data_IF_023337878327
#
_entry.id   IF_023337878327
#
_cell.length_a   1.000
_cell.length_b   1.000
_cell.length_c   1.000
_cell.angle_alpha   90.00
_cell.angle_beta   90.00
_cell.angle_gamma   90.00
#
_symmetry.space_group_name_H-M   'P 1'
#
loop_
_entity.id
_entity.type
_entity.pdbx_description
1 polymer ?
#
# COMPACT_ATOMS: atom_id res chain seq x y z
N UNK A 1 6.65 -23.42 38.16
CA UNK A 1 5.52 -24.10 37.51
C UNK A 1 5.19 -23.39 36.17
N UNK A 2 5.15 -23.98 35.11
CA UNK A 2 6.34 -25.08 34.65
C UNK A 2 6.50 -24.98 32.91
N UNK A 3 7.49 -24.96 32.76
CA UNK A 3 8.17 -24.89 31.59
C UNK A 3 8.21 -25.80 30.66
N UNK A 4 7.28 -26.26 30.51
CA UNK A 4 6.75 -28.07 29.52
C UNK A 4 6.29 -26.67 28.06
N UNK A 5 6.68 -27.42 26.85
CA UNK A 5 6.56 -26.70 25.40
C UNK A 5 4.68 -26.63 25.58
N UNK A 6 4.51 -25.32 25.45
CA UNK A 6 3.08 -24.70 24.42
C UNK A 6 3.21 -26.03 23.21
N UNK A 7 2.47 -26.67 23.12
CA UNK A 7 2.96 -28.08 22.52
C UNK A 7 2.98 -28.05 20.66
N UNK A 8 3.90 -27.70 19.77
CA UNK A 8 4.02 -28.08 18.74
C UNK A 8 3.53 -27.27 17.71
N UNK A 9 2.61 -26.02 18.64
CA UNK A 9 2.09 -25.51 17.54
C UNK A 9 3.11 -24.53 16.14
N UNK A 10 4.44 -24.46 16.12
CA UNK A 10 5.12 -24.46 15.25
C UNK A 10 5.32 -25.27 14.78
N UNK A 11 5.53 -26.29 14.92
CA UNK A 11 5.57 -27.73 14.11
C UNK A 11 5.04 -27.90 13.47
N UNK A 12 3.57 -27.74 14.19
CA UNK A 12 2.51 -28.20 12.94
C UNK A 12 2.31 -26.63 12.26
N UNK A 13 2.18 -26.14 12.04
CA UNK A 13 2.22 -24.70 11.45
C UNK A 13 3.57 -24.91 10.22
N UNK A 14 4.29 -25.43 10.36
CA UNK A 14 5.55 -25.58 9.58
C UNK A 14 5.32 -26.62 8.81
N UNK A 15 4.57 -27.79 9.67
CA UNK A 15 4.02 -29.05 8.46
C UNK A 15 2.99 -29.00 7.57
N UNK A 16 1.60 -27.79 8.23
CA UNK A 16 1.00 -27.17 7.66
C UNK A 16 1.41 -26.56 6.03
N UNK A 17 2.56 -26.09 6.13
CA UNK A 17 2.88 -25.21 5.36
C UNK A 17 3.80 -25.71 3.88
N UNK A 18 4.89 -26.81 4.53
CA UNK A 18 5.39 -28.01 3.67
C UNK A 18 3.94 -28.89 2.88
N UNK A 19 3.14 -29.14 3.69
CA UNK A 19 1.86 -29.90 3.42
C UNK A 19 1.43 -29.27 1.76
N UNK A 20 1.16 -27.68 2.14
CA UNK A 20 0.57 -26.48 1.32
C UNK A 20 1.72 -25.89 0.02
N UNK A 21 2.71 -26.32 -0.27
CA UNK A 21 4.21 -26.47 -0.63
C UNK A 21 4.40 -24.57 -0.80
N UNK A 22 4.47 -24.24 0.53
CA UNK A 22 4.87 -22.68 1.17
C UNK A 22 6.61 -22.83 0.67
N UNK A 23 6.68 -21.64 0.16
CA UNK A 23 8.72 -22.06 0.23
C UNK A 23 9.59 -21.95 1.08
N UNK A 24 10.87 -22.69 1.45
CA UNK A 24 11.51 -22.80 2.44
C UNK A 24 11.69 -21.41 3.25
N UNK A 25 11.91 -20.75 2.54
CA UNK A 25 12.51 -19.34 2.69
C UNK A 25 11.47 -18.70 3.92
N UNK A 26 10.14 -18.40 3.46
CA UNK A 26 9.40 -18.40 3.82
C UNK A 26 8.45 -19.24 5.18
N UNK A 27 8.85 -20.20 5.11
CA UNK A 27 8.91 -21.13 6.54
C UNK A 27 9.87 -20.95 7.67
N UNK A 28 10.66 -20.33 7.40
CA UNK A 28 11.99 -19.92 8.43
C UNK A 28 11.60 -18.93 8.69
N UNK A 29 10.83 -17.44 7.54
CA UNK A 29 10.90 -16.60 8.36
C UNK A 29 9.63 -16.55 8.68
N UNK A 30 8.61 -17.31 8.86
CA UNK A 30 7.00 -17.72 9.76
C UNK A 30 7.73 -18.24 10.89
N UNK A 31 8.65 -19.22 10.86
CA UNK A 31 8.84 -19.70 12.26
C UNK A 31 9.86 -18.52 13.27
N UNK A 32 10.34 -17.64 12.41
CA UNK A 32 11.34 -16.47 13.33
C UNK A 32 10.67 -15.57 14.33
N UNK A 33 9.38 -15.53 13.25
CA UNK A 33 7.99 -14.54 13.98
C UNK A 33 7.28 -15.20 14.99
N UNK A 34 7.35 -16.13 14.78
CA UNK A 34 6.25 -17.32 15.60
C UNK A 34 6.67 -17.01 16.88
N UNK A 35 8.37 -17.44 17.10
CA UNK A 35 9.11 -17.29 17.99
C UNK A 35 9.03 -15.76 19.06
N UNK A 36 9.08 -14.62 17.95
CA UNK A 36 9.04 -13.59 18.60
C UNK A 36 7.64 -13.46 19.25
N UNK A 37 7.07 -13.89 18.81
CA UNK A 37 5.34 -13.90 19.20
C UNK A 37 5.16 -14.44 20.14
N UNK A 38 5.70 -15.62 20.52
CA UNK A 38 6.06 -16.65 21.83
C UNK A 38 6.51 -16.36 22.88
N UNK A 39 7.52 -15.13 22.78
CA UNK A 39 7.96 -13.81 23.69
C UNK A 39 7.41 -12.80 24.53
N UNK A 40 6.44 -12.11 23.51
CA UNK A 40 5.33 -11.27 24.17
C UNK A 40 5.69 -10.03 23.75
N UNK A 41 6.70 -10.04 22.62
CA UNK A 41 6.88 -9.07 21.85
C UNK A 41 5.59 -7.93 21.87
N UNK A 42 5.75 -6.75 21.76
CA UNK A 42 4.53 -5.82 21.59
C UNK A 42 4.66 -4.74 20.72
N UNK A 43 5.71 -4.35 20.13
CA UNK A 43 6.18 -3.51 19.16
C UNK A 43 5.91 -1.96 19.83
N UNK A 44 6.15 -1.61 20.55
CA UNK A 44 5.45 -0.64 21.40
C UNK A 44 7.09 0.59 20.91
N UNK A 45 6.85 1.80 20.67
CA UNK A 45 8.07 2.93 20.47
C UNK A 45 7.87 4.15 21.34
N UNK A 46 8.49 4.11 22.33
CA UNK A 46 7.87 5.36 23.09
C UNK A 46 8.53 6.95 22.39
N UNK A 47 8.19 8.17 22.33
CA UNK A 47 8.63 8.84 22.73
C UNK A 47 10.04 9.36 22.66
N UNK A 48 10.39 9.09 24.38
CA UNK A 48 11.48 9.36 25.01
C UNK A 48 12.52 8.46 23.99
N UNK A 49 12.68 7.45 23.29
CA UNK A 49 13.36 6.41 22.55
C UNK A 49 13.70 7.00 21.02
N UNK A 50 12.70 7.96 20.73
CA UNK A 50 12.89 8.53 19.15
C UNK A 50 13.33 10.50 19.13
N UNK A 51 13.27 10.82 18.17
CA UNK A 51 13.64 12.09 17.54
C UNK A 51 12.93 12.06 16.33
N UNK A 52 12.06 13.45 16.23
CA UNK A 52 12.51 13.99 14.50
C UNK A 52 12.98 13.30 13.62
N UNK A 53 12.97 13.52 12.38
CA UNK A 53 13.48 13.58 11.12
C UNK A 53 13.22 15.21 10.89
N UNK A 54 14.16 15.29 10.46
CA UNK A 54 14.29 16.13 8.87
C UNK A 54 14.65 15.89 7.48
N UNK A 55 14.29 15.72 6.49
CA UNK A 55 14.66 15.59 5.47
C UNK A 55 14.46 16.44 3.87
N UNK A 56 15.57 16.55 3.21
CA UNK A 56 15.21 17.01 1.93
C UNK A 56 14.26 16.53 1.08
N UNK A 57 14.26 17.54 0.90
CA UNK A 57 12.96 18.04 -0.65
C UNK A 57 13.09 17.61 -1.83
N UNK A 58 12.90 16.82 -2.58
CA UNK A 58 12.93 16.57 -4.36
C UNK A 58 12.32 17.69 -4.71
N UNK A 59 12.06 18.67 -4.50
CA UNK A 59 11.80 20.30 -5.11
C UNK A 59 13.05 20.82 -4.93
N UNK A 60 13.75 20.49 -3.94
CA UNK A 60 15.16 21.44 -3.94
C UNK A 60 16.29 20.78 -4.66
N UNK A 61 16.04 19.46 -5.09
CA UNK A 61 17.01 18.25 -5.99
C UNK A 61 16.83 18.48 -7.20
N UNK A 62 18.06 19.16 -7.34
CA UNK A 62 19.01 19.02 -8.83
C UNK A 62 19.40 17.55 -9.55
N UNK A 63 18.57 17.27 -10.30
CA UNK A 63 19.12 15.61 -10.89
C UNK A 63 19.39 15.90 -12.53
N UNK A 64 20.35 15.64 -13.03
CA UNK A 64 20.96 16.01 -14.45
C UNK A 64 19.85 15.03 -15.37
N UNK A 65 19.66 15.33 -16.38
CA UNK A 65 18.84 14.24 -17.45
C UNK A 65 19.24 12.95 -17.37
N UNK A 66 20.50 12.70 -17.92
CA UNK A 66 21.07 11.56 -18.29
C UNK A 66 21.00 11.14 -17.42
N UNK A 67 21.66 11.35 -15.70
CA UNK A 67 21.94 10.72 -14.69
C UNK A 67 20.25 9.88 -14.23
N UNK A 68 19.02 10.73 -14.70
CA UNK A 68 17.44 10.18 -14.44
C UNK A 68 17.25 9.35 -15.39
N UNK A 69 17.69 9.21 -16.37
CA UNK A 69 17.38 8.60 -17.54
C UNK A 69 18.02 7.50 -17.53
N UNK A 70 19.41 7.18 -17.28
CA UNK A 70 20.24 6.00 -16.74
C UNK A 70 19.84 5.32 -16.09
N UNK A 71 19.13 6.43 -14.31
CA UNK A 71 18.42 5.35 -13.28
C UNK A 71 17.83 4.96 -13.35
N UNK A 72 16.41 5.50 -14.51
CA UNK A 72 15.13 5.00 -14.38
C UNK A 72 15.44 3.68 -15.71
N UNK A 73 16.36 3.78 -16.39
CA UNK A 73 16.64 2.56 -17.30
C UNK A 73 17.07 0.93 -16.86
N UNK A 74 18.03 1.68 -15.15
CA UNK A 74 18.06 0.19 -14.35
C UNK A 74 17.17 0.18 -13.35
N UNK A 75 16.18 0.76 -13.26
CA UNK A 75 14.83 0.46 -12.57
C UNK A 75 13.95 -0.64 -12.99
N UNK A 76 13.31 -1.49 -11.90
CA UNK A 76 12.08 -2.28 -11.71
C UNK A 76 10.79 -1.88 -11.14
N UNK A 77 9.95 -1.43 -11.80
CA UNK A 77 9.03 -1.20 -10.79
C UNK A 77 8.35 -2.44 -10.74
N UNK A 78 7.75 -2.30 -9.02
CA UNK A 78 6.44 -3.51 -8.27
C UNK A 78 5.88 -3.15 -7.74
N UNK A 79 4.48 -3.30 -8.12
CA UNK A 79 2.87 -3.26 -7.77
C UNK A 79 2.54 -3.87 -6.72
N UNK A 80 2.26 -3.55 -5.40
CA UNK A 80 1.74 -4.45 -4.05
C UNK A 80 0.39 -4.91 -4.58
N UNK A 81 -0.55 -5.77 -5.26
CA UNK A 81 -1.47 -6.53 -5.72
C UNK A 81 -2.26 -7.40 -5.08
N UNK A 82 -1.92 -7.96 -3.97
CA UNK A 82 -2.30 -8.55 -2.99
C UNK A 82 -3.45 -9.09 -2.23
N UNK A 83 -3.73 -7.49 -2.23
CA UNK A 83 -5.09 -7.03 -1.55
C UNK A 83 -6.18 -7.32 -2.42
N UNK A 84 -7.50 -7.56 -1.46
CA UNK A 84 -8.53 -7.71 -2.03
C UNK A 84 -9.72 -6.29 -1.72
N UNK A 85 -10.56 -5.68 -2.74
CA UNK A 85 -11.38 -4.25 -2.55
C UNK A 85 -11.84 -4.82 -1.37
N UNK A 86 -12.55 -5.90 -0.62
CA UNK A 86 -13.60 -6.58 0.47
C UNK A 86 -14.14 -5.09 1.29
N UNK A 87 -13.46 -4.41 2.28
CA UNK A 87 -14.17 -3.01 2.54
C UNK A 87 -14.99 -2.64 1.31
N UNK A 88 -14.45 -2.62 0.36
CA UNK A 88 -15.95 -1.98 -0.70
C UNK A 88 -16.22 -2.66 -1.30
N UNK A 89 -16.53 -3.98 -0.85
CA UNK A 89 -17.83 -4.90 -1.25
C UNK A 89 -17.41 -5.56 -2.54
N UNK A 90 -16.07 -5.32 -2.82
CA UNK A 90 -15.27 -6.31 -3.54
C UNK A 90 -14.76 -7.90 -3.55
N UNK A 91 -14.93 -8.49 -4.60
CA UNK A 91 -14.49 -10.08 -4.36
C UNK A 91 -13.31 -10.37 -4.91
N UNK A 92 -12.76 -9.67 -5.97
CA UNK A 92 -11.80 -9.78 -6.46
C UNK A 92 -10.51 -8.19 -6.11
N UNK A 93 -9.22 -8.39 -7.00
CA UNK A 93 -8.40 -7.28 -7.16
C UNK A 93 -8.81 -6.09 -6.75
N UNK A 94 -8.33 -5.28 -6.18
CA UNK A 94 -8.82 -3.73 -6.23
C UNK A 94 -8.27 -2.90 -6.95
N UNK A 95 -7.10 -3.41 -7.30
CA UNK A 95 -6.56 -3.16 -8.79
C UNK A 95 -7.98 -2.54 -10.07
N UNK A 96 -8.84 -4.08 -10.09
CA UNK A 96 -9.57 -3.72 -11.48
C UNK A 96 -10.44 -2.78 -10.78
N UNK A 97 -11.09 -1.77 -10.04
CA UNK A 97 -11.92 -1.21 -9.78
C UNK A 97 -11.51 -0.10 -10.59
N UNK A 98 -12.97 0.35 -11.65
CA UNK A 98 -12.83 1.24 -12.68
C UNK A 98 -12.62 2.90 -11.88
N UNK A 99 -11.69 3.54 -12.09
CA UNK A 99 -11.31 5.01 -11.51
C UNK A 99 -12.00 6.09 -12.53
N UNK A 100 -11.31 5.73 -13.83
CA UNK A 100 -11.68 7.26 -14.51
C UNK A 100 -11.78 6.89 -15.95
N UNK A 101 -12.49 7.11 -17.07
CA UNK A 101 -12.94 6.91 -18.35
C UNK A 101 -13.01 5.34 -18.74
N UNK A 102 -13.61 4.41 -17.76
CA UNK A 102 -13.17 3.05 -17.84
C UNK A 102 -12.61 2.41 -17.61
N UNK A 103 -11.18 3.39 -17.37
CA UNK A 103 -10.03 2.43 -17.31
C UNK A 103 -9.45 2.10 -15.49
N UNK A 104 -9.51 0.93 -15.31
CA UNK A 104 -8.97 0.69 -13.93
C UNK A 104 -7.65 1.18 -13.39
N UNK A 105 -7.49 1.23 -11.70
CA UNK A 105 -6.11 0.98 -11.67
C UNK A 105 -5.03 0.22 -12.40
N UNK A 106 -5.49 -1.08 -12.85
CA UNK A 106 -4.33 -1.59 -13.82
C UNK A 106 -4.15 -1.13 -14.99
N UNK A 107 -5.07 -0.72 -15.63
CA UNK A 107 -5.50 0.39 -16.12
C UNK A 107 -4.05 1.12 -16.52
N UNK A 108 -4.09 2.37 -15.75
CA UNK A 108 -3.52 3.51 -15.57
C UNK A 108 -1.74 3.12 -15.46
N UNK A 109 -1.50 2.12 -14.38
CA UNK A 109 -0.24 1.82 -14.12
C UNK A 109 0.77 1.09 -15.44
N UNK A 110 -0.34 0.31 -15.81
CA UNK A 110 0.35 -0.23 -17.31
C UNK A 110 0.54 1.08 -18.58
N UNK A 111 -0.42 1.57 -18.54
CA UNK A 111 -0.35 2.60 -19.69
C UNK A 111 1.28 3.69 -18.87
N UNK A 112 0.83 3.85 -17.73
CA UNK A 112 2.16 5.01 -16.75
C UNK A 112 3.41 3.99 -16.99
N UNK A 113 3.65 2.74 -17.08
CA UNK A 113 5.29 2.21 -17.45
C UNK A 113 5.12 2.54 -18.75
N UNK A 114 4.19 1.80 -19.68
CA UNK A 114 4.44 1.81 -21.30
C UNK A 114 5.10 3.05 -21.45
N UNK A 115 4.43 4.20 -20.85
CA UNK A 115 4.59 5.93 -21.68
C UNK A 115 6.18 5.58 -21.23
N UNK A 116 6.64 5.51 -19.65
CA UNK A 116 7.82 5.90 -19.33
C UNK A 116 9.01 5.39 -20.37
N UNK A 117 8.56 3.94 -20.33
CA UNK A 117 9.38 3.01 -21.60
C UNK A 117 9.63 4.12 -23.10
N UNK A 118 8.39 4.84 -23.30
CA UNK A 118 8.86 5.19 -24.65
C UNK A 118 9.29 6.68 -24.74
N UNK A 119 9.25 7.55 -23.53
CA UNK A 119 9.92 8.51 -23.25
C UNK A 119 11.41 8.39 -22.89
N UNK A 120 11.70 7.27 -22.04
CA UNK A 120 13.44 7.39 -21.68
C UNK A 120 14.27 6.53 -22.00
N UNK A 121 13.36 5.49 -23.36
CA UNK A 121 14.32 4.13 -24.10
C UNK A 121 14.73 3.44 -23.28
N UNK A 122 13.44 2.99 -22.19
CA UNK A 122 13.87 2.15 -21.01
C UNK A 122 13.22 1.02 -20.91
N UNK A 123 13.76 -0.21 -20.75
CA UNK A 123 13.49 -1.08 -20.33
C UNK A 123 12.31 -1.62 -19.43
N UNK A 124 12.11 -0.72 -18.19
CA UNK A 124 11.50 -0.37 -16.56
C UNK A 124 10.39 -1.75 -16.76
N UNK A 125 10.77 -3.09 -16.05
CA UNK A 125 9.59 -3.89 -16.09
C UNK A 125 8.87 -3.42 -15.11
N UNK A 126 7.97 -3.82 -15.12
CA UNK A 126 6.36 -3.89 -14.27
C UNK A 126 5.60 -5.19 -13.60
N UNK A 127 6.11 -5.53 -12.46
CA UNK A 127 5.89 -6.47 -11.74
C UNK A 127 4.57 -6.46 -11.01
N UNK A 128 3.92 -6.94 -10.93
CA UNK A 128 2.76 -7.43 -9.94
C UNK A 128 3.46 -8.18 -8.70
N UNK A 129 3.22 -8.09 -7.19
CA UNK A 129 3.26 -8.98 -6.27
C UNK A 129 1.91 -8.95 -5.93
N UNK A 130 1.73 -10.11 -6.36
CA UNK A 130 -0.37 -10.53 -6.28
C UNK A 130 -0.25 -11.80 -5.03
N UNK A 131 -1.57 -12.18 -5.01
CA UNK A 131 -1.67 -13.13 -4.14
C UNK A 131 -2.35 -14.35 -4.46
N UNK A 132 -2.93 -15.16 -4.16
CA UNK A 132 -3.37 -16.32 -4.51
C UNK A 132 -4.91 -16.47 -4.70
N UNK A 133 -5.60 -15.00 -4.32
CA UNK A 133 -6.71 -14.39 -4.64
C UNK A 133 -6.96 -13.37 -5.65
N UNK A 134 -5.65 -12.82 -6.27
CA UNK A 134 -5.29 -11.36 -7.04
C UNK A 134 -5.15 -12.04 -8.41
N UNK A 135 -4.01 -13.17 -7.98
CA UNK A 135 -3.06 -13.54 -9.34
C UNK A 135 -4.29 -13.68 -10.83
N UNK A 136 -5.11 -14.74 -10.94
CA UNK A 136 -5.73 -15.06 -11.94
C UNK A 136 -6.55 -13.75 -12.48
N UNK A 137 -7.13 -12.82 -11.46
CA UNK A 137 -8.23 -11.85 -12.24
C UNK A 137 -7.01 -10.35 -12.73
N UNK A 138 -5.93 -10.51 -12.11
CA UNK A 138 -4.54 -9.41 -12.53
C UNK A 138 -4.13 -9.72 -14.02
N UNK A 139 -3.85 -11.20 -14.50
CA UNK A 139 -3.07 -11.53 -15.64
C UNK A 139 -4.34 -11.73 -16.22
N UNK A 140 -5.63 -11.89 -16.67
CA UNK A 140 -6.49 -11.79 -17.28
C UNK A 140 -6.61 -10.34 -18.03
N UNK A 141 -6.66 -9.74 -16.59
CA UNK A 141 -6.89 -8.06 -17.46
C UNK A 141 -5.80 -7.37 -17.86
N UNK A 142 -4.56 -8.52 -17.96
CA UNK A 142 -3.62 -7.64 -18.14
C UNK A 142 -2.95 -7.87 -19.40
N UNK A 143 -3.63 -8.93 -19.53
CA UNK A 143 -3.49 -9.66 -21.02
C UNK A 143 -3.39 -9.35 -22.42
N UNK A 144 -4.47 -7.86 -22.18
CA UNK A 144 -4.56 -7.10 -23.64
C UNK A 144 -3.20 -6.11 -23.75
N UNK A 145 -2.01 -6.29 -22.65
CA UNK A 145 -1.01 -5.16 -23.54
C UNK A 145 0.00 -6.23 -23.35
N UNK A 146 0.30 -6.27 -24.65
CA UNK A 146 1.03 -7.10 -25.68
C UNK A 146 2.27 -6.32 -24.81
N UNK A 147 2.83 -5.58 -25.68
CA UNK A 147 4.05 -4.70 -25.14
C UNK A 147 4.34 -4.88 -23.58
N UNK A 148 3.97 -5.23 -22.54
CA UNK A 148 3.97 -5.03 -20.99
C UNK A 148 4.81 -6.30 -20.39
N UNK A 149 5.15 -7.17 -21.03
CA UNK A 149 6.05 -8.64 -20.48
C UNK A 149 7.75 -7.86 -21.36
N UNK A 150 8.09 -8.11 -20.33
CA UNK A 150 10.36 -8.55 -20.71
C UNK A 150 10.42 -9.35 -20.62
N UNK A 151 11.08 -9.71 -21.87
CA UNK A 151 12.01 -11.15 -22.03
C UNK A 151 12.27 -11.52 -20.25
N UNK A 152 12.60 -12.87 -20.27
CA UNK A 152 12.81 -13.82 -19.23
C UNK A 152 12.25 -13.32 -17.34
N UNK A 153 11.68 -12.20 -17.35
CA UNK A 153 10.60 -11.85 -16.46
C UNK A 153 9.32 -12.39 -16.18
N UNK A 154 8.94 -12.47 -15.53
CA UNK A 154 7.78 -12.65 -15.40
C UNK A 154 6.75 -11.70 -14.91
N UNK A 155 5.37 -11.43 -15.17
CA UNK A 155 4.46 -10.45 -14.74
C UNK A 155 4.16 -10.05 -13.69
N UNK A 156 4.30 -11.18 -13.13
CA UNK A 156 4.02 -11.57 -11.40
C UNK A 156 4.94 -12.42 -10.61
N UNK A 157 4.88 -11.90 -9.70
CA UNK A 157 5.47 -13.03 -8.58
C UNK A 157 3.97 -13.03 -7.00
N UNK A 158 4.18 -14.25 -6.89
CA UNK A 158 3.25 -14.28 -5.41
C UNK A 158 3.57 -13.59 -4.33
N UNK A 159 3.04 -13.48 -3.67
CA UNK A 159 3.23 -13.86 -2.15
C UNK A 159 3.42 -14.48 -1.05
N UNK A 160 3.54 -14.98 -0.15
CA UNK A 160 3.63 -16.29 0.56
C UNK A 160 1.91 -16.23 1.40
N UNK A 161 1.65 -17.43 1.73
CA UNK A 161 0.91 -17.47 2.82
C UNK A 161 1.34 -18.04 3.73
N UNK A 162 0.59 -17.69 4.92
CA UNK A 162 0.95 -18.73 6.29
C UNK A 162 -0.50 -18.75 6.85
N UNK A 163 -0.58 -19.87 7.68
CA UNK A 163 -1.67 -20.25 9.06
C UNK A 163 -2.05 -19.28 9.81
N UNK A 164 -3.14 -18.85 9.91
CA UNK A 164 -3.99 -18.24 10.89
C UNK A 164 -3.51 -18.74 12.54
N UNK A 165 -3.19 -18.73 13.39
CA UNK A 165 -2.65 -18.90 14.63
C UNK A 165 -3.81 -18.79 15.78
N UNK A 166 -4.33 -19.84 16.42
CA UNK A 166 -5.54 -19.55 17.60
C UNK A 166 -4.70 -18.75 18.45
N UNK A 167 -5.63 -17.78 18.85
CA UNK A 167 -5.14 -17.08 20.09
C UNK A 167 -4.97 -17.38 21.78
N UNK A 168 -5.57 -18.89 21.79
CA UNK A 168 -5.22 -19.48 22.88
C UNK A 168 -4.13 -20.25 23.26
N UNK A 169 -3.65 -20.65 21.98
CA UNK A 169 -2.21 -21.53 22.10
C UNK A 169 -1.56 -21.46 21.51
N UNK A 170 -1.72 -20.77 20.28
CA UNK A 170 -1.06 -20.84 18.80
C UNK A 170 -0.66 -21.67 18.12
N UNK A 171 -1.84 -22.90 17.93
CA UNK A 171 -1.62 -23.86 16.60
C UNK A 171 -2.29 -22.86 16.00
N UNK A 172 -2.26 -23.67 14.42
CA UNK A 172 -2.87 -23.66 13.31
C UNK A 172 -4.46 -24.06 13.52
N UNK A 173 -4.94 -22.44 12.98
CA UNK A 173 -6.52 -22.87 13.03
C UNK A 173 -6.60 -23.57 11.98
N UNK A 174 -8.02 -24.53 11.76
CA UNK A 174 -9.11 -25.52 11.41
C UNK A 174 -10.23 -24.87 10.97
N UNK A 175 -10.93 -24.87 9.67
CA UNK A 175 -11.94 -24.56 9.75
C UNK A 175 -12.74 -24.57 8.42
N UNK A 176 -13.08 -26.11 8.51
CA UNK A 176 -13.55 -26.91 7.73
C UNK A 176 -14.81 -26.53 6.58
N UNK A 177 -15.29 -25.58 7.22
CA UNK A 177 -16.30 -24.81 6.45
C UNK A 177 -15.82 -24.23 5.07
N UNK A 178 -14.61 -23.83 4.87
CA UNK A 178 -13.95 -22.72 4.12
C UNK A 178 -12.38 -22.67 4.21
N UNK A 179 -11.91 -24.03 4.21
CA UNK A 179 -10.41 -24.27 4.47
C UNK A 179 -9.27 -22.62 3.92
N UNK A 180 -9.65 -22.09 3.03
CA UNK A 180 -8.77 -21.02 2.66
C UNK A 180 -8.84 -20.27 3.83
N UNK A 181 -9.94 -20.06 4.23
CA UNK A 181 -10.29 -18.98 5.48
C UNK A 181 -8.95 -19.53 6.90
N UNK A 182 -8.44 -20.63 6.65
CA UNK A 182 -7.29 -20.99 7.56
C UNK A 182 -5.45 -19.68 7.39
N UNK A 183 -5.75 -19.41 6.47
CA UNK A 183 -4.41 -18.80 5.95
C UNK A 183 -4.83 -17.03 5.40
N UNK A 184 -4.02 -16.69 5.75
CA UNK A 184 -3.91 -15.24 5.54
C UNK A 184 -2.23 -14.96 4.99
N UNK A 185 -2.19 -13.41 4.08
CA UNK A 185 -0.80 -13.37 3.57
C UNK A 185 -0.05 -12.58 4.97
N UNK A 186 1.53 -12.87 4.67
CA UNK A 186 2.41 -12.17 5.86
C UNK A 186 2.32 -10.51 5.91
N UNK A 187 1.41 -10.26 5.35
CA UNK A 187 1.60 -8.50 5.35
C UNK A 187 2.81 -8.56 4.30
N UNK A 188 2.54 -7.08 3.67
CA UNK A 188 3.19 -6.60 2.68
C UNK A 188 5.01 -6.36 2.57
N UNK A 189 5.44 -6.74 4.08
CA UNK A 189 6.76 -6.56 4.37
C UNK A 189 7.34 -7.89 3.58
N UNK A 190 6.82 -9.18 3.13
CA UNK A 190 6.51 -10.27 2.40
C UNK A 190 6.97 -10.39 1.11
N UNK A 191 7.19 -9.13 1.05
CA UNK A 191 8.12 -8.63 -0.70
C UNK A 191 9.04 -9.12 -0.56
N UNK A 192 10.23 -8.63 0.12
CA UNK A 192 11.45 -9.68 0.49
C UNK A 192 12.23 -10.58 0.46
N UNK A 193 11.01 -11.00 1.32
CA UNK A 193 11.16 -12.71 1.06
C UNK A 193 10.57 -13.68 -0.30
N UNK A 194 9.45 -13.00 -0.47
CA UNK A 194 8.91 -13.63 -2.22
C UNK A 194 9.78 -13.24 -2.86
N UNK A 195 10.68 -12.00 -3.29
CA UNK A 195 11.62 -11.92 -4.42
C UNK A 195 12.71 -12.65 -4.12
N UNK A 196 12.89 -12.91 -2.96
CA UNK A 196 13.97 -14.04 -2.83
C UNK A 196 13.77 -15.68 -2.86
N UNK A 197 12.87 -16.03 -2.32
CA UNK A 197 11.90 -17.24 -2.46
C UNK A 197 11.72 -17.83 -4.13
N UNK A 198 11.56 -17.05 -4.62
CA UNK A 198 11.20 -17.01 -6.22
C UNK A 198 12.36 -17.19 -7.22
N UNK A 199 13.74 -16.89 -6.80
CA UNK A 199 14.51 -16.31 -7.36
C UNK A 199 14.57 -15.20 -8.25
N UNK A 200 13.38 -14.30 -7.77
CA UNK A 200 13.19 -13.09 -8.81
C UNK A 200 14.81 -12.00 -8.61
N UNK A 201 14.98 -11.99 -7.43
CA UNK A 201 16.04 -11.37 -6.93
C UNK A 201 17.32 -10.75 -7.74
N UNK A 202 18.16 -12.44 -7.64
CA UNK A 202 19.03 -13.05 -8.60
C UNK A 202 18.92 -12.87 -10.09
N UNK A 203 17.66 -12.84 -10.52
CA UNK A 203 17.21 -12.91 -11.90
C UNK A 203 17.26 -11.40 -12.25
N UNK A 204 16.43 -10.52 -11.66
CA UNK A 204 16.68 -9.10 -11.49
C UNK A 204 18.00 -8.27 -11.63
N UNK A 205 18.96 -8.42 -10.76
CA UNK A 205 20.34 -8.63 -10.90
C UNK A 205 21.49 -9.26 -12.13
N UNK A 206 21.01 -10.34 -12.66
CA UNK A 206 21.75 -11.16 -13.44
C UNK A 206 21.02 -10.66 -14.76
N UNK A 207 19.69 -9.44 -15.13
CA UNK A 207 19.86 -9.08 -16.19
C UNK A 207 19.49 -7.22 -16.73
N UNK A 208 20.98 -7.21 -15.11
CA UNK A 208 21.59 -5.49 -15.22
C UNK A 208 20.68 -4.56 -14.44
N UNK A 209 20.08 -5.22 -13.89
CA UNK A 209 18.68 -4.07 -13.18
C UNK A 209 19.59 -4.05 -11.45
N UNK A 210 19.50 -2.44 -11.05
CA UNK A 210 20.26 -2.19 -10.22
C UNK A 210 18.97 -1.82 -8.51
N UNK A 211 17.76 -0.86 -9.29
CA UNK A 211 16.94 -0.38 -8.25
C UNK A 211 15.84 -1.32 -8.59
N UNK A 212 14.84 -0.82 -7.70
CA UNK A 212 13.04 -1.31 -7.68
C UNK A 212 12.64 -0.40 -6.97
N UNK A 213 11.89 -0.04 -7.75
CA UNK A 213 10.46 1.26 -7.08
C UNK A 213 9.39 0.31 -6.87
N UNK A 214 8.56 0.79 -5.35
CA UNK A 214 7.97 -0.10 -4.89
C UNK A 214 6.65 0.68 -4.83
N UNK A 215 5.59 0.25 -4.99
CA UNK A 215 4.39 1.03 -4.29
C UNK A 215 2.71 0.30 -4.72
N UNK A 216 2.12 0.85 -3.72
CA UNK A 216 1.09 0.14 -3.49
C UNK A 216 -0.15 0.42 -5.66
N UNK A 217 -0.69 -0.45 -5.75
CA UNK A 217 -1.69 -0.41 -6.51
C UNK A 217 -2.77 0.84 -6.63
N UNK A 218 -3.51 0.56 -5.19
CA UNK A 218 -4.60 1.81 -5.11
C UNK A 218 -3.96 2.92 -4.91
N UNK A 219 -2.61 3.47 -4.95
CA UNK A 219 -2.27 4.68 -5.11
C UNK A 219 -1.22 4.78 -6.57
N UNK A 220 -2.35 6.23 -7.27
CA UNK A 220 -2.15 6.25 -8.35
C UNK A 220 -1.03 7.50 -8.78
N UNK A 221 -0.60 8.51 -7.77
CA UNK A 221 0.31 9.04 -7.75
C UNK A 221 1.28 8.27 -7.89
N UNK A 222 1.75 7.54 -7.40
CA UNK A 222 3.15 6.45 -7.16
C UNK A 222 3.62 5.80 -8.98
N UNK A 223 4.38 6.62 -9.25
CA UNK A 223 4.71 6.46 -10.69
C UNK A 223 6.31 6.23 -10.51
N UNK A 224 6.86 5.36 -11.57
CA UNK A 224 8.63 5.59 -11.08
C UNK A 224 9.28 6.57 -11.60
N UNK A 225 9.67 7.69 -10.86
CA UNK A 225 10.20 9.06 -11.10
C UNK A 225 11.57 9.12 -11.67
N UNK A 226 12.05 9.31 -12.81
CA UNK A 226 12.93 9.80 -13.17
C UNK A 226 14.22 10.57 -12.14
N UNK A 227 13.48 11.51 -11.45
CA UNK A 227 14.35 12.34 -10.74
C UNK A 227 14.37 11.65 -9.60
N UNK A 228 13.36 11.21 -9.11
CA UNK A 228 13.51 10.02 -7.65
C UNK A 228 14.52 9.03 -7.77
N UNK A 229 14.43 8.35 -9.35
CA UNK A 229 15.48 7.37 -9.62
C UNK A 229 16.75 8.19 -9.49
N UNK A 230 17.05 8.83 -10.15
CA UNK A 230 18.60 9.77 -10.22
C UNK A 230 19.03 10.49 -9.57
N UNK A 231 17.98 10.76 -7.99
CA UNK A 231 18.46 11.03 -6.82
C UNK A 231 18.93 9.98 -6.07
N UNK A 232 18.35 9.24 -5.96
CA UNK A 232 18.41 7.30 -5.01
C UNK A 232 19.80 6.99 -5.55
N UNK A 233 19.80 7.26 -6.73
CA UNK A 233 21.41 6.71 -7.53
C UNK A 233 22.50 7.37 -7.13
N UNK A 234 22.10 9.04 -7.26
CA UNK A 234 23.33 9.38 -6.87
C UNK A 234 23.76 9.90 -5.23
N UNK A 235 22.87 9.14 -4.28
CA UNK A 235 23.34 9.26 -2.88
C UNK A 235 23.79 7.85 -2.41
N UNK A 236 23.62 6.91 -3.24
CA UNK A 236 24.34 5.63 -3.17
C UNK A 236 23.84 4.66 -1.68
N UNK A 237 22.49 5.29 -1.52
CA UNK A 237 21.50 4.58 -0.31
C UNK A 237 21.21 3.47 -0.62
N UNK A 238 21.30 2.01 0.14
CA UNK A 238 20.55 1.02 -0.02
C UNK A 238 19.20 0.76 -0.27
N UNK A 239 18.60 1.92 0.31
CA UNK A 239 17.09 2.13 0.72
C UNK A 239 16.66 3.53 1.01
N UNK A 240 15.34 4.18 0.36
CA UNK A 240 14.70 5.42 0.57
C UNK A 240 13.21 5.03 0.70
N UNK A 241 12.35 5.83 0.93
CA UNK A 241 11.23 6.33 1.30
C UNK A 241 10.66 7.28 0.98
N UNK A 242 9.94 7.62 0.04
CA UNK A 242 9.35 8.68 -0.49
C UNK A 242 8.26 8.93 0.44
N UNK A 243 8.52 10.43 1.37
CA UNK A 243 7.71 10.55 2.72
C UNK A 243 6.97 12.15 2.01
N UNK A 244 5.59 12.03 2.08
CA UNK A 244 4.77 13.22 2.48
C UNK A 244 4.66 14.19 3.61
N UNK A 245 4.23 15.19 3.64
CA UNK A 245 4.10 15.95 4.98
C UNK A 245 2.55 15.57 5.40
N UNK A 246 2.40 15.13 6.53
CA UNK A 246 1.39 15.29 7.11
C UNK A 246 0.43 15.88 7.60
N UNK A 247 -0.99 15.95 7.44
CA UNK A 247 -1.81 16.82 7.47
C UNK A 247 -3.14 16.10 8.66
N UNK A 248 -4.10 16.74 8.90
CA UNK A 248 -4.95 16.70 9.74
C UNK A 248 -5.87 15.37 9.87
N UNK A 249 -5.79 14.97 8.15
CA UNK A 249 -6.69 13.85 7.27
C UNK A 249 -5.88 12.73 7.52
N UNK A 250 -4.04 12.91 8.14
CA UNK A 250 -3.10 11.77 8.24
C UNK A 250 -3.43 10.74 9.64
N UNK A 251 -4.51 10.52 10.21
CA UNK A 251 -4.79 10.26 11.44
C UNK A 251 -4.28 8.79 11.57
N UNK A 252 -3.88 7.83 10.95
CA UNK A 252 -4.03 6.63 10.50
C UNK A 252 -2.53 6.46 9.82
N UNK A 253 -2.28 5.42 10.31
CA UNK A 253 -0.79 5.36 9.53
C UNK A 253 0.67 5.58 10.71
N UNK A 254 1.67 5.34 10.15
CA UNK A 254 3.11 5.70 10.41
C UNK A 254 4.07 6.92 10.32
N UNK A 255 4.25 7.66 11.47
CA UNK A 255 5.37 9.24 11.08
C UNK A 255 6.63 8.04 11.31
N UNK A 256 7.64 8.65 10.34
CA UNK A 256 9.37 8.90 10.52
C UNK A 256 9.51 9.35 11.64
N UNK A 257 10.94 8.96 12.18
CA UNK A 257 11.35 9.23 13.59
C UNK A 257 13.05 8.39 13.26
N UNK A 258 14.01 9.11 13.74
CA UNK A 258 15.08 8.85 13.97
C UNK A 258 15.36 8.18 15.80
N UNK A 259 15.57 6.79 15.85
CA UNK A 259 15.92 6.19 17.27
C UNK A 259 17.14 6.35 17.56
N UNK A 260 17.17 6.84 18.49
CA UNK A 260 18.30 7.31 19.67
C UNK A 260 19.49 5.93 19.38
N UNK A 261 18.96 5.27 19.89
CA UNK A 261 19.70 3.90 20.56
C UNK A 261 21.19 4.12 19.39
N UNK A 262 20.74 4.06 18.14
CA UNK A 262 21.60 3.62 16.99
C UNK A 262 21.42 4.81 15.66
N UNK A 263 20.79 5.41 15.77
CA UNK A 263 20.51 6.66 14.82
C UNK A 263 19.65 6.25 13.85
N UNK A 264 19.17 5.11 13.44
CA UNK A 264 18.52 4.78 12.56
C UNK A 264 17.21 5.07 12.05
N UNK A 265 16.65 5.47 11.20
CA UNK A 265 14.97 6.05 10.46
C UNK A 265 14.79 4.77 11.35
N UNK A 266 12.62 5.06 12.05
CA UNK A 266 11.91 4.05 12.48
C UNK A 266 10.66 4.30 11.82
N UNK A 267 9.68 3.73 11.35
CA UNK A 267 8.22 4.14 10.93
C UNK A 267 7.83 3.43 12.19
N UNK A 268 7.10 4.59 13.14
CA UNK A 268 6.29 4.65 14.07
C UNK A 268 4.74 4.39 13.76
N UNK A 269 4.28 3.11 13.80
CA UNK A 269 2.64 2.96 13.42
C UNK A 269 2.52 3.67 14.81
N UNK A 270 0.80 4.20 14.49
CA UNK A 270 -0.33 4.50 15.44
C UNK A 270 -0.53 3.77 16.57
N UNK A 271 -0.45 2.31 16.27
CA UNK A 271 -0.77 0.75 16.93
C UNK A 271 0.51 1.07 17.86
N UNK A 272 1.65 1.30 17.37
CA UNK A 272 3.31 1.45 18.25
C UNK A 272 3.85 2.22 19.00
N UNK A 273 2.46 3.60 19.06
CA UNK A 273 2.31 4.52 20.18
C UNK A 273 1.78 4.44 21.62
N UNK A 274 2.48 5.13 22.53
CA UNK A 274 1.97 4.83 23.80
C UNK A 274 0.90 5.58 24.07
N UNK A 275 0.03 4.99 24.98
CA UNK A 275 -1.41 6.12 25.26
C UNK A 275 -0.89 7.25 25.45
N UNK A 276 0.68 7.35 26.48
CA UNK A 276 1.00 9.20 26.94
C UNK A 276 2.03 9.58 25.85
N UNK A 277 2.21 8.86 24.79
CA UNK A 277 3.01 9.97 23.77
C UNK A 277 1.48 10.28 22.69
N UNK A 278 0.47 9.81 23.10
CA UNK A 278 -0.41 10.35 21.66
C UNK A 278 -0.58 12.01 21.27
N UNK A 279 -0.44 13.10 22.27
CA UNK A 279 -0.42 14.55 21.79
C UNK A 279 1.23 14.74 21.48
N UNK A 280 1.94 14.03 21.37
CA UNK A 280 3.33 13.75 20.38
C UNK A 280 3.37 13.68 19.07
N UNK A 281 2.39 12.07 18.98
CA UNK A 281 1.81 12.11 17.61
C UNK A 281 1.51 12.61 16.87
N UNK A 282 -0.03 13.28 17.52
CA UNK A 282 -0.64 14.17 17.24
C UNK A 282 -0.31 15.66 16.82
N UNK A 283 0.73 16.14 17.08
CA UNK A 283 1.76 17.21 16.46
C UNK A 283 2.51 17.10 15.20
N UNK A 284 1.93 17.63 14.51
CA UNK A 284 2.04 17.58 13.15
C UNK A 284 3.16 18.53 12.72
N UNK A 285 3.89 19.49 13.82
CA UNK A 285 5.51 20.29 13.30
C UNK A 285 6.81 19.67 14.24
N UNK A 286 6.18 18.46 15.14
CA UNK A 286 7.54 17.50 15.80
C UNK A 286 7.13 16.74 14.31
N UNK A 287 6.19 15.53 14.75
CA UNK A 287 6.55 14.63 13.62
C UNK A 287 6.12 14.77 12.17
N UNK A 288 6.30 15.32 11.25
CA UNK A 288 6.02 16.46 9.66
C UNK A 288 5.85 15.49 8.80
N UNK A 289 6.39 13.93 8.94
CA UNK A 289 6.66 13.25 7.69
C UNK A 289 5.87 11.94 7.62
N UNK A 290 4.85 11.54 6.90
CA UNK A 290 4.44 9.84 6.96
C UNK A 290 4.44 9.39 5.63
N UNK A 291 4.80 7.97 5.58
CA UNK A 291 5.27 7.22 4.48
C UNK A 291 3.61 7.04 3.62
N UNK A 292 4.63 7.34 2.02
CA UNK A 292 3.48 7.20 0.92
C UNK A 292 3.17 5.36 0.93
N UNK A 293 4.28 4.91 1.28
CA UNK A 293 4.48 3.63 0.99
C UNK A 293 5.02 3.14 -0.29
N UNK A 294 5.78 4.27 -0.87
CA UNK A 294 6.61 4.51 -2.20
C UNK A 294 7.55 4.15 -1.95
N UNK A 295 8.16 2.82 -2.03
CA UNK A 295 9.96 2.50 -1.83
C UNK A 295 10.82 2.31 -2.83
N UNK A 296 11.98 2.81 -2.67
CA UNK A 296 12.98 2.36 -3.42
C UNK A 296 14.34 1.70 -2.72
N UNK A 297 14.35 0.82 -3.37
CA UNK A 297 15.92 0.07 -2.70
C UNK A 297 17.02 -0.45 -4.10
N UNK A 298 18.29 -0.95 -3.28
CA UNK A 298 19.05 -1.22 -4.14
C UNK A 298 19.21 -2.71 -4.19
N UNK A 299 19.31 -3.37 -5.44
CA UNK A 299 18.89 -5.05 -5.78
C UNK A 299 20.39 -6.03 -4.77
N UNK A 300 21.65 -4.85 -5.14
CA UNK A 300 22.68 -5.90 -4.35
C UNK A 300 22.56 -5.57 -3.10
N UNK A 301 22.51 -4.75 -2.38
CA UNK A 301 22.32 -3.88 -1.13
C UNK A 301 21.28 -5.03 -0.25
N UNK A 302 20.17 -5.22 -1.02
CA UNK A 302 19.02 -5.46 -0.08
C UNK A 302 19.07 -7.30 -0.62
N UNK A 303 19.92 -8.21 -1.58
CA UNK A 303 20.58 -9.53 -1.59
C UNK A 303 21.51 -9.39 -0.39
N UNK A 304 22.46 -8.40 -0.31
CA UNK A 304 23.72 -8.92 0.80
C UNK A 304 23.01 -8.75 2.37
N UNK A 305 22.34 -8.13 2.31
CA UNK A 305 21.45 -7.84 3.87
C UNK A 305 20.76 -9.47 4.19
N UNK A 306 20.08 -9.75 3.00
CA UNK A 306 19.43 -10.91 3.26
C UNK A 306 20.55 -12.02 3.27
N UNK A 307 20.95 -12.61 2.27
CA UNK A 307 22.31 -13.47 2.70
C UNK A 307 22.88 -13.43 3.50
N UNK A 308 23.58 -12.07 4.49
CA UNK A 308 24.08 -12.48 5.80
C UNK A 308 23.21 -12.34 6.27
N UNK A 309 21.68 -12.26 6.08
CA UNK A 309 20.56 -12.77 7.82
C UNK A 309 19.63 -14.21 7.23
N UNK A 310 20.69 -15.19 6.59
CA UNK A 310 19.98 -16.71 6.30
C UNK A 310 18.89 -16.18 5.21
N UNK A 311 18.30 -14.91 4.71
CA UNK A 311 17.00 -14.52 4.20
C UNK A 311 15.77 -14.24 4.80
N UNK A 312 16.22 -13.79 6.30
CA UNK A 312 15.04 -13.51 7.27
C UNK A 312 15.53 -11.90 7.27
N UNK A 313 14.71 -10.52 7.02
CA UNK A 313 15.24 -9.64 7.04
C UNK A 313 15.43 -8.86 8.26
N UNK A 314 14.07 -9.34 8.73
CA UNK A 314 14.31 -9.34 10.76
C UNK A 314 13.15 -7.87 10.58
N UNK A 315 11.86 -7.87 9.88
CA UNK A 315 11.25 -6.48 10.20
C UNK A 315 10.25 -6.56 11.62
N UNK A 316 10.31 -5.57 11.87
CA UNK A 316 9.20 -5.67 13.23
C UNK A 316 7.98 -6.66 12.82
N UNK A 317 7.50 -7.11 13.92
CA UNK A 317 6.01 -8.12 14.35
C UNK A 317 5.42 -7.33 14.61
N UNK A 318 4.18 -7.70 13.28
CA UNK A 318 2.73 -6.80 13.52
C UNK A 318 1.77 -8.02 14.01
N UNK A 319 1.30 -8.28 15.07
CA UNK A 319 -0.11 -9.22 15.86
C UNK A 319 -1.08 -8.32 15.43
N UNK A 320 -1.83 -9.20 14.81
CA UNK A 320 -3.08 -8.73 14.51
C UNK A 320 -4.40 -9.63 14.86
N UNK A 321 -5.20 -9.22 15.93
CA UNK A 321 -5.93 -10.43 16.32
C UNK A 321 -7.30 -10.23 15.44
N UNK A 322 -7.96 -11.21 15.11
CA UNK A 322 -9.20 -11.79 13.80
C UNK A 322 -10.04 -12.76 14.51
N UNK A 323 -10.83 -12.95 14.04
CA UNK A 323 -12.06 -13.98 13.57
C UNK A 323 -11.27 -14.41 12.05
N UNK A 324 -10.97 -16.48 12.28
CA UNK A 324 -10.68 -16.65 11.03
C UNK A 324 -11.73 -16.80 10.07
N UNK A 325 -13.01 -16.67 10.48
CA UNK A 325 -14.13 -16.07 9.68
C UNK A 325 -14.39 -14.44 9.89
N UNK A 326 -13.67 -13.87 8.83
CA UNK A 326 -14.02 -12.52 9.16
C UNK A 326 -15.63 -12.07 9.12
N UNK A 327 -16.24 -12.75 8.49
CA UNK A 327 -17.68 -12.40 8.68
C UNK A 327 -18.56 -13.22 9.36
N UNK A 328 -17.95 -13.91 10.30
CA UNK A 328 -18.44 -14.89 11.71
C UNK A 328 -17.74 -14.24 12.67
N UNK A 329 -18.56 -13.43 13.75
CA UNK A 329 -17.37 -12.89 14.93
C UNK A 329 -17.63 -13.85 16.11
N UNK A 330 -18.12 -15.16 15.69
CA UNK A 330 -18.78 -16.06 16.81
C UNK A 330 -17.57 -17.28 16.39
N UNK A 331 -16.94 -17.34 14.81
CA UNK A 331 -16.02 -18.08 14.94
C UNK A 331 -14.52 -17.79 15.69
N UNK A 332 -13.42 -18.32 15.85
CA UNK A 332 -12.57 -19.01 16.62
C UNK A 332 -11.50 -17.64 16.70
N UNK A 333 -11.21 -16.89 17.76
CA UNK A 333 -10.32 -15.80 17.37
C UNK A 333 -9.00 -16.28 17.09
N UNK A 334 -8.21 -15.55 16.12
CA UNK A 334 -6.78 -16.24 15.91
C UNK A 334 -6.11 -14.72 15.48
N UNK A 335 -4.47 -15.21 15.72
CA UNK A 335 -3.59 -13.89 15.11
C UNK A 335 -2.98 -14.50 14.31
N UNK A 336 -3.10 -13.11 13.23
CA UNK A 336 -2.13 -13.15 11.80
C UNK A 336 -1.08 -12.21 12.53
N UNK A 337 0.07 -13.07 11.59
CA UNK A 337 1.38 -12.28 11.89
C UNK A 337 1.95 -11.60 10.78
N UNK A 338 2.20 -10.61 10.86
CA UNK A 338 2.32 -9.40 9.49
C UNK A 338 3.56 -8.74 10.01
N UNK A 339 3.95 -8.15 8.47
CA UNK A 339 4.58 -7.47 8.35
C UNK A 339 4.94 -6.12 7.61
N UNK A 340 5.07 -5.16 7.36
CA UNK A 340 5.34 -3.96 7.12
C UNK A 340 6.65 -3.90 6.22
N UNK A 341 6.62 -3.91 4.88
CA UNK A 341 7.65 -3.17 3.90
C UNK A 341 8.48 -2.25 4.30
N UNK A 342 7.45 -1.64 4.38
CA UNK A 342 7.96 -0.14 4.67
C UNK A 342 9.09 0.18 6.27
N UNK A 343 8.95 -0.60 7.38
CA UNK A 343 9.99 -1.02 8.05
C UNK A 343 11.04 -1.45 7.66
N UNK A 344 11.52 -1.83 7.13
CA UNK A 344 12.75 -2.01 5.97
C UNK A 344 13.59 -0.97 6.18
N UNK A 345 13.16 0.71 6.14
CA UNK A 345 14.51 1.47 6.32
C UNK A 345 15.12 1.15 7.60
N UNK A 346 15.06 0.41 8.50
CA UNK A 346 14.98 0.39 9.60
C UNK A 346 16.32 -0.94 9.90
N UNK A 347 16.68 -1.43 8.66
CA UNK A 347 17.50 -2.71 8.84
C UNK A 347 18.48 -2.21 8.30
N UNK A 348 18.16 -1.18 6.98
CA UNK A 348 19.96 -0.36 6.39
C UNK A 348 20.16 0.84 6.76
N UNK A 349 21.66 0.72 7.13
CA UNK A 349 22.93 1.71 7.71
C UNK A 349 22.37 2.73 6.12
N UNK A 350 22.65 3.56 6.61
CA UNK A 350 22.27 4.82 5.32
C UNK A 350 21.12 5.00 4.78
N UNK A 351 20.25 4.28 4.91
CA UNK A 351 18.53 4.49 4.08
C UNK A 351 18.28 6.13 4.13
N UNK A 352 17.59 6.21 3.39
CA UNK A 352 17.34 7.77 3.42
C UNK A 352 15.47 7.80 3.33
N UNK A 353 15.33 9.26 3.39
CA UNK A 353 13.96 9.80 3.40
C UNK A 353 13.86 11.11 2.50
N UNK A 354 13.12 11.16 1.59
CA UNK A 354 13.31 12.48 0.65
C UNK A 354 11.46 12.89 1.10
N UNK A 355 11.14 13.86 0.90
CA UNK A 355 10.02 14.55 1.14
C UNK A 355 9.63 14.77 -0.47
N UNK A 356 8.18 14.55 -0.69
CA UNK A 356 7.90 14.62 -2.33
C UNK A 356 6.01 15.23 -2.46
N UNK A 357 5.90 15.65 -2.91
CA UNK A 357 4.58 16.24 -3.16
C UNK A 357 3.08 15.46 -2.89
N UNK A 358 2.73 15.81 -2.91
CA UNK A 358 1.17 15.15 -2.61
C UNK A 358 0.90 14.24 -3.81
N UNK A 359 1.04 14.76 -5.01
CA UNK A 359 0.78 14.46 -6.44
C UNK A 359 1.00 13.15 -6.31
N UNK A 360 2.72 12.90 -5.41
CA UNK A 360 2.87 11.35 -5.51
C UNK A 360 2.10 10.18 -4.33
N UNK A 361 0.98 10.85 -3.67
CA UNK A 361 0.05 9.95 -3.20
C UNK A 361 -1.29 10.16 -2.96
N UNK A 362 -1.99 9.76 -3.94
CA UNK A 362 -3.07 9.76 -3.93
C UNK A 362 -3.67 8.43 -4.19
N UNK A 363 -4.19 8.37 -2.61
CA UNK A 363 -4.54 6.71 -2.20
C UNK A 363 -5.89 6.39 -2.46
N UNK A 364 -6.45 5.05 -3.01
CA UNK A 364 -7.89 5.43 -2.37
C UNK A 364 -8.44 4.43 -1.80
N UNK A 365 -9.02 4.73 -0.62
CA UNK A 365 -9.35 3.56 0.40
C UNK A 365 -10.81 3.09 0.74
N UNK A 366 -11.55 4.38 0.89
CA UNK A 366 -13.01 4.53 0.10
C UNK A 366 -13.83 4.64 -0.71
N UNK A 367 -14.77 4.36 -1.05
CA UNK A 367 -15.92 5.22 -1.85
C UNK A 367 -16.00 6.85 -2.17
N UNK A 368 -15.29 7.24 -0.78
CA UNK A 368 -15.43 9.06 -0.71
C UNK A 368 -14.05 9.31 -1.87
N UNK A 369 -13.16 8.56 -1.39
CA UNK A 369 -11.95 8.66 -2.01
C UNK A 369 -12.08 8.77 -3.80
N UNK A 370 -12.45 7.55 -3.67
CA UNK A 370 -13.52 6.82 -5.34
C UNK A 370 -13.96 8.39 -6.17
N UNK A 371 -14.77 8.55 -5.54
CA UNK A 371 -15.77 10.03 -5.99
C UNK A 371 -14.87 11.30 -6.31
N UNK A 372 -13.95 11.48 -5.23
CA UNK A 372 -12.94 12.67 -6.02
C UNK A 372 -12.41 12.64 -7.08
N UNK A 373 -11.68 10.74 -7.51
CA UNK A 373 -11.10 10.95 -8.35
C UNK A 373 -11.67 10.04 -9.57
N UNK A 374 -12.83 9.98 -9.54
CA UNK A 374 -13.79 9.84 -10.73
C UNK A 374 -14.77 11.11 -11.26
N UNK A 375 -14.42 12.52 -10.29
CA UNK A 375 -14.97 14.08 -10.66
C UNK A 375 -13.76 14.46 -11.24
N UNK A 376 -13.78 16.14 -11.38
CA UNK A 376 -13.11 16.77 -12.11
C UNK A 376 -11.40 17.24 -11.07
N UNK A 377 -11.28 16.82 -10.54
CA UNK A 377 -10.45 17.28 -9.25
C UNK A 377 -9.43 16.83 -9.74
N UNK A 378 -9.22 15.84 -10.43
CA UNK A 378 -7.82 15.35 -10.88
C UNK A 378 -7.99 15.67 -12.43
N UNK A 379 -7.10 15.61 -13.05
CA UNK A 379 -7.06 15.19 -14.76
C UNK A 379 -6.26 14.34 -15.17
N UNK A 380 -6.46 13.30 -15.70
CA UNK A 380 -5.79 12.01 -16.67
C UNK A 380 -4.19 12.46 -17.84
N UNK A 381 -3.43 12.79 -17.97
CA UNK A 381 -2.42 13.68 -18.62
C UNK A 381 -2.16 12.40 -19.82
N UNK A 382 -1.60 13.27 -20.68
CA UNK A 382 -1.12 11.96 -21.77
C UNK A 382 -0.28 10.50 -21.40
N UNK A 383 0.38 10.96 -20.46
CA UNK A 383 1.26 9.92 -19.82
C UNK A 383 0.60 9.27 -18.81
N UNK A 384 -0.62 9.46 -18.64
CA UNK A 384 -1.58 8.80 -17.69
C UNK A 384 -1.32 8.87 -16.33
N UNK A 385 -0.84 9.91 -16.15
CA UNK A 385 -0.65 10.39 -14.64
C UNK A 385 -1.68 11.16 -13.82
N UNK A 386 -2.13 11.16 -12.67
CA UNK A 386 -2.97 12.36 -12.50
C UNK A 386 -2.19 13.38 -11.96
N UNK A 387 -2.99 14.43 -12.56
CA UNK A 387 -2.57 15.82 -12.25
C UNK A 387 -4.06 16.39 -11.44
N UNK A 388 -3.59 16.92 -9.91
CA UNK A 388 -5.01 17.87 -9.47
C UNK A 388 -4.80 19.07 -10.13
N UNK A 389 -6.24 19.10 -10.71
CA UNK A 389 -6.85 20.37 -11.21
C UNK A 389 -7.53 21.64 -10.37
N UNK A 390 -8.56 20.96 -9.45
CA UNK A 390 -9.01 22.02 -8.64
C UNK A 390 -7.65 22.43 -7.39
N UNK A 391 -7.76 23.88 -6.97
CA UNK A 391 -7.62 24.55 -6.05
C UNK A 391 -7.13 23.56 -4.94
N UNK A 392 -8.34 22.96 -4.60
CA UNK A 392 -7.71 21.95 -3.11
C UNK A 392 -8.74 20.86 -3.39
N UNK A 393 -8.25 19.53 -2.85
CA UNK A 393 -8.91 18.43 -2.73
C UNK A 393 -10.03 18.36 -1.47
N UNK A 394 -11.45 18.41 -1.99
CA UNK A 394 -12.49 18.67 -1.42
C UNK A 394 -12.56 17.53 -0.25
N UNK A 395 -13.16 17.51 0.84
CA UNK A 395 -13.66 16.86 2.05
C UNK A 395 -14.42 16.06 1.31
N UNK A 396 -14.83 14.74 1.05
CA UNK A 396 -16.00 14.14 0.56
C UNK A 396 -16.44 13.08 2.13
N UNK A 397 -17.94 13.06 2.21
CA UNK A 397 -18.42 12.23 3.44
C UNK A 397 -19.95 12.02 3.05
N UNK A 398 -19.66 10.09 2.56
CA UNK A 398 -20.49 9.48 1.71
C UNK A 398 -21.55 8.34 2.84
N UNK A 399 -22.46 8.66 3.14
CA UNK A 399 -23.21 7.73 4.14
C UNK A 399 -23.14 6.45 3.63
N UNK A 400 -22.48 5.65 4.85
CA UNK A 400 -22.14 4.46 4.72
C UNK A 400 -22.93 2.93 4.73
N UNK A 401 -24.59 3.66 4.94
CA UNK A 401 -25.28 2.16 4.58
C UNK A 401 -26.06 2.30 3.37
N UNK A 402 -24.88 3.20 2.58
CA UNK A 402 -25.69 3.38 1.02
C UNK A 402 -24.48 3.43 -0.14
N UNK A 403 -23.69 4.19 0.49
CA UNK A 403 -22.53 4.68 -0.59
C UNK A 403 -21.19 3.55 -0.41
N UNK A 404 -21.42 2.88 0.96
CA UNK A 404 -19.49 1.94 1.36
C UNK A 404 -19.05 1.10 -0.02
N UNK A 405 -20.27 0.18 -0.40
CA UNK A 405 -19.68 -0.75 -1.54
C UNK A 405 -19.79 -0.13 -3.05
N UNK A 406 -19.32 -0.57 -3.50
CA UNK A 406 -18.65 -0.17 -5.24
C UNK A 406 -20.27 -0.40 -5.91
N UNK A 407 -21.03 -1.38 -5.83
CA UNK A 407 -22.40 -2.28 -6.50
C UNK A 407 -22.97 -0.57 -6.14
N UNK A 408 -23.12 -0.71 -4.42
CA UNK A 408 -24.60 0.16 -4.28
C UNK A 408 -23.73 1.86 -4.28
N UNK A 409 -22.29 2.36 -4.81
CA UNK A 409 -22.15 3.54 -5.09
C UNK A 409 -22.60 4.05 -6.42
N UNK A 410 -22.32 2.55 -7.25
CA UNK A 410 -22.23 2.88 -8.97
C UNK A 410 -23.95 3.42 -9.16
N UNK A 411 -24.32 2.39 -8.27
CA UNK A 411 -26.23 2.99 -8.48
C UNK A 411 -26.31 4.38 -8.51
N UNK A 412 -25.78 5.03 -7.24
CA UNK A 412 -25.95 6.55 -7.25
C UNK A 412 -24.80 7.17 -8.14
N UNK A 413 -24.57 6.72 -8.29
CA UNK A 413 -23.73 7.77 -9.86
C UNK A 413 -23.69 7.03 -11.17
N UNK A 414 -25.11 6.84 -11.92
CA UNK A 414 -25.07 6.30 -12.95
C UNK A 414 -24.98 7.08 -14.00
N UNK A 415 -25.19 8.18 -14.09
CA UNK A 415 -24.38 8.99 -15.15
C UNK A 415 -23.17 9.75 -14.88
N UNK A 416 -22.46 9.57 -14.08
CA UNK A 416 -21.34 9.61 -13.67
C UNK A 416 -21.15 10.61 -12.14
N UNK A 417 -19.80 10.57 -12.06
CA UNK A 417 -19.38 11.51 -10.69
C UNK A 417 -19.72 12.97 -10.87
N UNK A 418 -20.51 13.75 -9.69
CA UNK A 418 -20.93 15.06 -10.04
C UNK A 418 -19.11 16.06 -10.06
N UNK A 419 -19.47 17.27 -10.29
CA UNK A 419 -17.91 18.48 -10.54
C UNK A 419 -17.92 18.77 -9.49
N UNK A 420 -16.96 18.36 -9.07
CA UNK A 420 -16.52 18.53 -7.33
C UNK A 420 -15.03 20.20 -7.54
N UNK A 421 -14.49 20.15 -8.83
CA UNK A 421 -13.21 21.31 -8.71
C UNK A 421 -13.49 22.67 -8.34
N UNK A 422 -14.60 22.65 -7.58
CA UNK A 422 -15.09 24.13 -7.08
C UNK A 422 -15.93 23.93 -5.39
N UNK A 423 -15.66 22.46 -5.10
CA UNK A 423 -16.10 21.88 -3.60
C UNK A 423 -15.06 21.88 -2.52
N UNK A 424 -15.54 22.74 -1.95
CA UNK A 424 -14.87 22.73 -0.35
C UNK A 424 -14.91 21.05 0.32
N UNK A 425 -16.34 20.74 0.08
CA UNK A 425 -16.46 19.82 1.11
C UNK A 425 -18.11 19.38 0.36
N UNK A 426 -18.02 17.83 -0.07
CA UNK A 426 -19.40 17.33 0.19
C UNK A 426 -19.93 16.25 1.13
N UNK A 427 -21.04 16.53 1.78
CA UNK A 427 -21.33 15.53 2.67
C UNK A 427 -22.77 15.07 2.47
N UNK A 428 -23.15 13.79 2.16
CA UNK A 428 -24.25 12.83 1.77
C UNK A 428 -24.96 12.11 2.49
N UNK A 429 -25.72 12.43 3.75
CA UNK A 429 -26.49 11.74 4.47
C UNK A 429 -28.14 11.25 3.64
N UNK A 430 -28.26 9.88 3.35
CA UNK A 430 -29.59 9.51 3.03
C UNK A 430 -29.08 8.90 1.29
N UNK A 431 -30.13 8.60 0.87
CA UNK A 431 -30.01 7.38 -0.60
C UNK A 431 -30.35 8.83 -1.44
N UNK A 432 -29.21 9.46 -1.89
CA UNK A 432 -29.29 10.33 -3.45
C UNK A 432 -28.26 9.90 -4.32
N UNK A 433 -29.41 10.06 -5.76
CA UNK A 433 -29.18 9.95 -7.01
C UNK A 433 -28.62 11.08 -7.60
N UNK A 434 -27.13 11.23 -8.55
CA UNK A 434 -26.66 12.29 -8.95
C UNK A 434 -26.94 12.39 -10.60
N UNK A 435 -28.05 13.46 -10.88
CA UNK A 435 -28.08 13.83 -12.52
C UNK A 435 -26.68 13.83 -13.17
N UNK A 436 -26.12 13.82 -14.61
CA UNK A 436 -25.30 14.24 -15.38
C UNK A 436 -25.28 15.69 -15.40
N UNK A 437 -24.10 15.87 -15.59
CA UNK A 437 -23.51 17.45 -15.01
C UNK A 437 -23.82 18.05 -13.70
N UNK A 438 -24.12 17.68 -12.51
CA UNK A 438 -24.30 18.41 -11.07
C UNK A 438 -23.15 18.75 -11.14
N UNK A 439 -23.07 20.11 -10.50
CA UNK A 439 -21.89 20.70 -9.94
C UNK A 439 -22.06 20.99 -8.42
N UNK A 440 -20.66 20.55 -7.56
CA UNK A 440 -20.73 20.92 -6.36
C UNK A 440 -19.64 22.10 -6.14
N UNK A 441 -20.44 23.12 -5.43
CA UNK A 441 -19.58 24.65 -5.14
C UNK A 441 -19.54 24.94 -4.00
N UNK A 442 -18.41 25.13 -3.10
CA UNK A 442 -18.08 25.35 -1.77
C UNK A 442 -18.35 24.12 -0.67
N UNK A 443 -19.24 24.65 -0.03
CA UNK A 443 -19.13 23.37 1.40
C UNK A 443 -21.06 22.92 1.19
N UNK A 444 -21.13 21.82 0.50
CA UNK A 444 -22.61 21.21 0.43
C UNK A 444 -22.85 19.94 1.25
N UNK A 445 -23.96 20.06 2.05
CA UNK A 445 -24.35 19.17 2.76
C UNK A 445 -25.93 18.72 2.07
N UNK A 446 -26.07 17.64 1.43
CA UNK A 446 -27.41 16.32 1.62
C UNK A 446 -28.09 15.49 2.23
N UNK A 447 -29.35 15.92 3.23
CA UNK A 447 -29.82 15.18 4.03
C UNK A 447 -31.36 14.89 3.71
N UNK A 448 -31.50 13.45 3.39
CA UNK A 448 -32.87 12.98 3.11
C UNK A 448 -33.22 11.82 3.63
N UNK A 449 -34.07 11.89 4.33
CA UNK A 449 -35.00 10.47 5.02
C UNK A 449 -35.48 9.51 4.25
N UNK A 450 -35.20 9.57 2.63
CA UNK A 450 -35.82 8.69 1.58
C UNK A 450 -35.50 9.00 0.16
N UNK A 451 -35.19 8.10 -0.70
CA UNK A 451 -34.65 8.25 -1.92
C UNK A 451 -35.19 9.43 -2.55
N UNK A 452 -33.87 10.13 -3.12
CA UNK A 452 -33.83 11.44 -3.76
C UNK A 452 -33.04 11.16 -4.94
N UNK A 453 -33.65 12.34 -5.58
CA UNK A 453 -32.32 12.51 -6.58
C UNK A 453 -32.10 13.93 -6.71
N UNK A 454 -30.60 14.58 -7.55
CA UNK A 454 -30.41 15.42 -7.80
C UNK A 454 -30.44 15.85 -9.64
N UNK A 455 -31.46 17.36 -9.68
CA UNK A 455 -31.42 17.17 -11.49
C UNK A 455 -30.42 16.98 -12.10
N UNK A 456 -30.30 16.80 -12.99
CA UNK A 456 -28.98 16.74 -14.33
C UNK A 456 -28.87 18.46 -14.26
N UNK A 457 -27.51 18.54 -14.77
CA UNK A 457 -26.73 20.32 -14.44
C UNK A 457 -27.49 21.24 -13.44
N UNK A 458 -27.77 20.65 -12.45
CA UNK A 458 -28.03 21.08 -11.16
C UNK A 458 -26.72 21.50 -10.43
N UNK A 459 -26.55 22.91 -9.87
CA UNK A 459 -25.54 23.62 -9.04
C UNK A 459 -25.96 23.72 -8.04
N UNK A 460 -25.35 22.52 -7.19
CA UNK A 460 -25.17 23.10 -5.45
C UNK A 460 -24.13 23.86 -4.85
N UNK A 461 -24.69 24.55 -4.19
CA UNK A 461 -23.69 25.51 -3.75
C UNK A 461 -24.58 26.22 -2.53
N UNK A 462 -23.06 25.52 -1.20
CA UNK A 462 -23.00 25.99 0.38
C UNK A 462 -21.97 27.04 0.62
N UNK A 463 -22.14 27.45 1.81
CA UNK A 463 -20.42 28.63 2.48
C UNK A 463 -19.95 27.69 3.12
N UNK A 464 -18.51 28.35 2.91
CA UNK A 464 -16.93 27.67 3.37
C UNK A 464 -17.23 27.90 5.02
N UNK A 465 -18.44 28.31 5.60
CA UNK A 465 -18.05 28.78 6.82
C UNK A 465 -17.59 27.57 7.98
#
# INVERSE_FOLDING_TARGET
MGMSGRSGGLEKARAKMLDAGVDPVAIETFAHYYRLLEHGETGMIPESTIEPVDIESLADVEVAEDVAADAIGRTVAIKLNGGLGTSMGMERAKSLLCVRRGLSFLDIIARQALHLRQQYDARLPLLFMNSFRTSADTLDALGRYEDLAVDGLPLEFLQNKEPKLLTSDLTPAAWPKDPDLEWCPPGHGDLYTALRGTGLLDRLIEQGYRYVFVSNSDNLGAVPDPRVAGWFASTGAPFAIEAVRRTASDRKGGHFARRKADGRIVLRETAQTLPEDRAALADLERHRFTSTNNLWFDLHAMKAVLDGREGILGLPLIRNVKHVDPADPASPEVVQIETAMGAAIEVFDGARLIEVGRDRFIPVKTTNDLLVLRSDVYEIGADFALTQVATDVPYVELDADHYKVVGEFDKRFPEGAPSLAKATALKVEGDWTFGHGVQVVGAVELDAKGAQRVPAGEVLSGSDD
#
